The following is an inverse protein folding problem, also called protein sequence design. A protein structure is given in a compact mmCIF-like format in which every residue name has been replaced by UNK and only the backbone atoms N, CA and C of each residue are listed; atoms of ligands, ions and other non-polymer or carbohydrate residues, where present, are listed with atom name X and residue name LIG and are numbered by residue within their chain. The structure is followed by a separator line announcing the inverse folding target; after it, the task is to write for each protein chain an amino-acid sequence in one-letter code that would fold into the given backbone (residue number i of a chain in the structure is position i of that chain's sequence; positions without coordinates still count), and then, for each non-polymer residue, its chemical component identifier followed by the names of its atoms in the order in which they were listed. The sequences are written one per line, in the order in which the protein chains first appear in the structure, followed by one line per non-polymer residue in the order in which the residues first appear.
data_IF_731493742906
#
_entry.id   IF_731493742906
#
_cell.length_a   1.000
_cell.length_b   1.000
_cell.length_c   1.000
_cell.angle_alpha   90.00
_cell.angle_beta   90.00
_cell.angle_gamma   90.00
#
_symmetry.space_group_name_H-M   'P 1'
#
loop_
_entity.id
_entity.type
_entity.pdbx_description
1 polymer ?
#
# COMPACT_ATOMS: atom_id res chain seq x y z
N UNK A 1 44.08 -5.98 -14.97
CA UNK A 1 43.19 -6.91 -15.86
C UNK A 1 41.93 -7.18 -14.37
N UNK A 2 42.54 -7.19 -12.95
CA UNK A 2 41.60 -7.77 -11.67
C UNK A 2 40.01 -6.79 -11.41
N UNK A 3 40.63 -5.24 -12.12
CA UNK A 3 39.60 -4.18 -11.76
C UNK A 3 38.23 -4.12 -12.69
N UNK A 4 38.61 -5.29 -13.56
CA UNK A 4 37.20 -5.22 -14.66
C UNK A 4 36.86 -6.50 -14.20
N UNK A 5 36.99 -7.30 -13.55
CA UNK A 5 35.84 -8.68 -12.84
C UNK A 5 35.51 -7.93 -11.92
N UNK A 6 35.62 -6.88 -10.82
CA UNK A 6 35.43 -6.43 -9.77
C UNK A 6 34.04 -5.39 -10.45
N UNK A 7 34.00 -4.91 -11.23
CA UNK A 7 33.13 -3.69 -11.84
C UNK A 7 32.01 -4.44 -12.26
N UNK A 8 31.82 -5.92 -12.87
CA UNK A 8 31.18 -6.83 -13.13
C UNK A 8 30.37 -7.59 -12.43
N UNK A 9 31.10 -7.84 -11.19
CA UNK A 9 30.74 -8.50 -10.13
C UNK A 9 29.29 -7.31 -8.87
N UNK A 10 29.39 -6.12 -8.94
CA UNK A 10 29.19 -5.08 -8.45
C UNK A 10 27.70 -4.12 -9.23
N UNK A 11 27.94 -4.71 -10.48
CA UNK A 11 27.13 -4.61 -11.16
C UNK A 11 25.52 -5.99 -11.15
N UNK A 12 26.07 -7.01 -11.20
CA UNK A 12 25.55 -8.39 -11.14
C UNK A 12 25.03 -8.45 -9.44
N UNK A 13 25.43 -7.83 -8.57
CA UNK A 13 25.17 -7.88 -6.86
C UNK A 13 24.13 -6.63 -7.18
N UNK A 14 24.10 -5.48 -7.43
CA UNK A 14 23.41 -4.36 -7.47
C UNK A 14 21.83 -5.00 -8.11
N UNK A 15 21.45 -5.81 -9.16
CA UNK A 15 20.68 -6.15 -9.66
C UNK A 15 19.78 -6.82 -8.57
N UNK A 16 20.48 -7.54 -7.69
CA UNK A 16 19.47 -8.48 -6.93
C UNK A 16 18.51 -8.20 -5.52
N UNK A 17 18.92 -6.38 -5.49
CA UNK A 17 18.50 -5.89 -4.48
C UNK A 17 17.97 -4.21 -4.78
N UNK A 18 17.51 -4.18 -6.41
CA UNK A 18 16.64 -3.33 -6.40
C UNK A 18 15.02 -3.39 -6.69
N UNK A 19 14.50 -2.56 -4.90
CA UNK A 19 13.28 -2.94 -5.23
C UNK A 19 12.50 -1.88 -5.79
N UNK A 20 11.21 -2.57 -7.11
CA UNK A 20 11.09 -1.56 -8.09
C UNK A 20 10.18 -0.36 -6.95
N UNK A 21 9.88 0.47 -7.42
CA UNK A 21 8.96 1.25 -7.14
C UNK A 21 7.67 1.19 -8.18
N UNK A 22 6.87 1.14 -7.08
CA UNK A 22 5.14 1.03 -7.78
C UNK A 22 4.37 2.13 -8.37
N UNK A 23 3.83 2.15 -9.42
CA UNK A 23 3.15 2.91 -10.20
C UNK A 23 1.68 3.17 -10.11
N UNK A 24 1.12 4.22 -9.82
CA UNK A 24 -0.66 3.96 -9.10
C UNK A 24 -1.21 5.08 -9.82
N UNK A 25 -2.00 5.75 -10.81
CA UNK A 25 -2.52 7.02 -11.09
C UNK A 25 -1.36 7.49 -11.41
N UNK A 26 -0.71 7.66 -11.76
CA UNK A 26 0.67 8.30 -11.97
C UNK A 26 1.45 9.07 -10.93
N UNK A 27 1.36 8.40 -9.96
CA UNK A 27 2.07 8.61 -8.84
C UNK A 27 3.13 7.63 -8.57
N UNK A 28 4.22 7.45 -8.47
CA UNK A 28 5.23 6.44 -8.00
C UNK A 28 5.19 6.64 -5.92
N UNK A 29 5.41 5.42 -5.81
CA UNK A 29 5.58 4.90 -4.55
C UNK A 29 6.28 4.43 -4.37
N UNK A 30 7.12 4.20 -3.33
CA UNK A 30 8.28 3.19 -3.09
C UNK A 30 8.27 2.04 -2.49
N UNK A 31 8.88 1.42 -2.47
CA UNK A 31 9.17 -0.19 -1.08
C UNK A 31 8.46 0.40 -0.10
N UNK A 32 7.46 -0.07 0.55
CA UNK A 32 6.52 -0.25 1.72
C UNK A 32 5.38 0.81 1.97
N UNK A 33 5.51 2.07 0.89
CA UNK A 33 5.08 3.15 1.03
C UNK A 33 3.20 2.48 0.89
N UNK A 34 2.18 3.54 2.02
CA UNK A 34 1.13 2.80 1.62
C UNK A 34 -0.05 4.14 0.72
N UNK A 35 -1.09 3.81 0.34
CA UNK A 35 -2.41 4.58 -0.58
C UNK A 35 -3.06 4.10 -0.47
N UNK A 36 -4.41 5.19 -0.40
CA UNK A 36 -6.20 4.63 -0.03
C UNK A 36 -6.04 4.69 -1.99
N UNK A 37 -6.87 3.50 -2.19
CA UNK A 37 -7.42 3.06 -3.36
C UNK A 37 -8.93 2.81 -3.29
N UNK A 38 -9.56 5.01 -3.05
CA UNK A 38 -10.87 5.12 -2.90
C UNK A 38 -11.05 5.42 -1.04
N UNK A 39 -12.08 5.06 -0.72
CA UNK A 39 -12.56 5.65 0.61
C UNK A 39 -11.71 4.25 1.47
N UNK A 40 -11.96 2.54 1.63
CA UNK A 40 -11.90 1.74 2.33
C UNK A 40 -10.62 0.90 1.75
N UNK A 41 -9.97 1.08 0.90
CA UNK A 41 -8.84 -0.02 0.40
C UNK A 41 -7.63 0.37 0.40
N UNK A 42 -7.06 0.13 1.92
CA UNK A 42 -5.25 0.60 1.92
C UNK A 42 -4.56 -0.32 0.82
N UNK A 43 -3.78 0.35 -0.12
CA UNK A 43 -2.93 -0.25 -0.67
C UNK A 43 -1.50 -0.21 -0.24
N UNK A 44 -0.42 -1.22 -0.27
CA UNK A 44 1.22 -0.97 0.21
C UNK A 44 1.79 -1.95 -1.23
N UNK A 45 2.80 -0.68 -1.32
CA UNK A 45 4.07 -1.45 -2.17
C UNK A 45 4.82 -2.25 -2.01
N UNK A 46 4.87 -3.31 -2.75
CA UNK A 46 6.14 -4.38 -2.38
C UNK A 46 7.38 -4.53 -2.86
N UNK A 47 8.05 -5.55 -2.80
CA UNK A 47 9.48 -5.13 -3.46
C UNK A 47 9.68 -6.00 -4.37
N UNK A 48 8.60 -6.51 -5.21
CA UNK A 48 8.31 -6.54 -6.67
C UNK A 48 6.69 -5.95 -7.24
N UNK A 49 7.07 -5.36 -7.84
CA UNK A 49 5.83 -3.73 -8.39
C UNK A 49 4.59 -4.47 -8.30
N UNK A 50 3.71 -5.38 -7.44
CA UNK A 50 3.18 -5.84 -7.20
C UNK A 50 2.24 -4.43 -6.26
N UNK A 51 1.60 -4.17 -6.18
CA UNK A 51 0.27 -3.55 -5.24
C UNK A 51 -0.50 -4.60 -4.86
N UNK A 52 -0.65 -4.40 -3.36
CA UNK A 52 -1.15 -5.32 -2.62
C UNK A 52 -2.17 -4.42 -1.85
N UNK A 53 -3.49 -4.68 -1.85
CA UNK A 53 -4.40 -4.25 -1.40
C UNK A 53 -5.23 -5.13 -0.53
N UNK A 54 -5.82 -4.36 0.32
CA UNK A 54 -6.82 -5.19 1.51
C UNK A 54 -7.86 -4.33 1.59
N UNK A 55 -9.19 -5.42 1.57
CA UNK A 55 -10.45 -4.89 1.99
C UNK A 55 -10.35 -4.93 3.58
N UNK A 56 -11.35 -3.50 3.96
CA UNK A 56 -11.58 -3.28 5.24
C UNK A 56 -12.89 -4.05 5.75
N UNK A 57 -12.67 -4.68 6.77
CA UNK A 57 -14.21 -5.92 7.58
C UNK A 57 -14.48 -4.72 8.47
N UNK A 58 -15.47 -3.52 8.07
CA UNK A 58 -15.65 -2.96 9.46
C UNK A 58 -16.72 -3.88 10.39
N UNK A 59 -16.69 -3.38 11.74
CA UNK A 59 -17.27 -3.55 12.68
C UNK A 59 -19.28 -2.92 12.82
N UNK A 60 -20.05 -3.79 12.94
CA UNK A 60 -21.24 -2.88 13.59
C UNK A 60 -21.38 -2.36 14.36
N UNK A 61 -21.45 -1.07 14.92
CA UNK A 61 -21.93 -0.56 16.21
C UNK A 61 -22.46 -0.67 16.80
N UNK A 62 -23.16 -0.46 18.24
CA UNK A 62 -24.24 -0.64 18.86
C UNK A 62 -24.43 0.59 19.42
N UNK A 63 -25.52 1.48 19.02
CA UNK A 63 -25.64 2.97 19.26
C UNK A 63 -26.80 3.12 20.44
N UNK A 64 -26.11 4.15 21.37
CA UNK A 64 -27.35 4.23 22.39
C UNK A 64 -28.42 4.68 22.12
N UNK A 65 -29.87 4.74 22.66
CA UNK A 65 -31.08 5.11 22.18
C UNK A 65 -31.55 4.60 20.85
N UNK A 66 -31.31 3.52 20.33
CA UNK A 66 -32.05 2.54 19.25
C UNK A 66 -30.97 3.34 18.12
N UNK A 67 -30.36 4.29 18.07
CA UNK A 67 -29.91 4.99 16.92
C UNK A 67 -29.00 3.98 15.95
N UNK A 68 -29.35 4.22 14.86
CA UNK A 68 -28.40 3.69 13.50
C UNK A 68 -27.17 4.17 13.27
N UNK A 69 -26.22 3.11 12.87
CA UNK A 69 -25.19 3.46 12.25
C UNK A 69 -25.08 4.22 11.17
N UNK A 70 -24.10 4.91 10.72
CA UNK A 70 -24.20 5.90 9.92
C UNK A 70 -22.83 5.76 9.17
N UNK A 71 -22.58 5.84 7.94
CA UNK A 71 -21.14 6.25 7.22
C UNK A 71 -21.31 7.32 6.37
N UNK A 72 -20.43 8.23 6.81
CA UNK A 72 -20.57 9.42 6.17
C UNK A 72 -19.83 9.45 4.81
N UNK A 73 -20.02 10.31 4.48
CA UNK A 73 -18.83 10.23 3.26
C UNK A 73 -17.26 10.87 3.59
N UNK A 74 -16.53 9.90 2.88
CA UNK A 74 -15.18 9.59 2.77
C UNK A 74 -14.80 9.20 4.51
N UNK A 75 -15.45 8.39 4.65
CA UNK A 75 -15.59 7.74 5.79
C UNK A 75 -15.41 6.16 5.36
N UNK A 76 -14.30 5.06 5.80
CA UNK A 76 -14.41 4.14 5.51
C UNK A 76 -15.57 2.93 6.32
N UNK A 77 -15.60 3.28 7.27
CA UNK A 77 -16.74 2.47 8.96
C UNK A 77 -17.92 3.07 8.80
N UNK A 78 -18.94 2.50 9.03
CA UNK A 78 -19.91 3.33 10.03
C UNK A 78 -19.86 3.63 11.16
N UNK A 79 -20.13 4.94 12.01
CA UNK A 79 -20.28 5.43 13.32
C UNK A 79 -21.35 5.56 13.90
N UNK A 80 -22.14 5.61 15.03
CA UNK A 80 -23.00 6.56 15.79
C UNK A 80 -23.02 7.88 15.46
N UNK A 81 -23.89 8.42 15.17
CA UNK A 81 -24.37 9.88 15.28
C UNK A 81 -24.32 10.80 15.81
#
# INVERSE_FOLDING_TARGET
MKAFLVSCIMLSLAGLMYAEDCVYNGVTYKDGETYEKGTCNPCYCDINPEVNCYDIQCGWPQCEDGAWPETKEGDCCPSCP
#
